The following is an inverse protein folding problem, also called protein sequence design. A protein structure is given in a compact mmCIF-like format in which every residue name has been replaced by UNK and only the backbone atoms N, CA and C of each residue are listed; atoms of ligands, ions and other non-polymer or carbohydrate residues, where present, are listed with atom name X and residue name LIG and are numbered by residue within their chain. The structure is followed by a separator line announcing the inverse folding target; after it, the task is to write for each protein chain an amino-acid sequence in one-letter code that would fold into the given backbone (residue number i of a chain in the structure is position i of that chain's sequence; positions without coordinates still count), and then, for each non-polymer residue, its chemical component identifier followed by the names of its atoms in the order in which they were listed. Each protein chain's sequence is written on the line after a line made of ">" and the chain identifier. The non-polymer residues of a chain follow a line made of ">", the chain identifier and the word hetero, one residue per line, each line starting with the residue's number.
data_IF_534724281070
#
_entry.id   IF_534724281070
#
_cell.length_a   1.000
_cell.length_b   1.000
_cell.length_c   1.000
_cell.angle_alpha   90.00
_cell.angle_beta   90.00
_cell.angle_gamma   90.00
#
_symmetry.space_group_name_H-M   'P 1'
#
loop_
_entity.id
_entity.type
_entity.pdbx_description
1 polymer ?
#
# COMPACT_ATOMS: atom_id res chain seq x y z
N UNK A 1 -1.70 -6.95 -23.02
CA UNK A 1 -0.52 -7.71 -22.64
C UNK A 1 0.48 -7.48 -24.15
N UNK A 2 0.22 -7.24 -25.14
CA UNK A 2 1.39 -6.91 -26.50
C UNK A 2 1.93 -5.86 -26.08
N UNK A 3 1.39 -4.92 -25.55
CA UNK A 3 1.87 -3.24 -25.67
C UNK A 3 3.17 -3.23 -24.16
N UNK A 4 2.81 -4.24 -23.27
CA UNK A 4 4.22 -4.25 -22.08
C UNK A 4 5.17 -4.91 -22.48
N UNK A 5 4.77 -6.25 -23.43
CA UNK A 5 6.17 -7.22 -23.72
C UNK A 5 6.99 -5.99 -24.66
N UNK A 6 6.09 -5.68 -25.48
CA UNK A 6 6.86 -4.76 -26.35
C UNK A 6 7.76 -3.14 -25.63
N UNK A 7 7.20 -3.14 -24.73
CA UNK A 7 7.71 -1.89 -24.07
C UNK A 7 9.17 -2.19 -22.99
N UNK A 8 9.15 -3.61 -22.23
CA UNK A 8 10.30 -4.23 -21.83
C UNK A 8 11.10 -4.40 -22.48
N UNK A 9 10.96 -4.76 -23.95
CA UNK A 9 12.04 -5.38 -24.91
C UNK A 9 13.14 -4.12 -25.75
N UNK A 10 12.43 -3.15 -25.11
CA UNK A 10 12.90 -1.55 -25.62
C UNK A 10 14.51 -1.44 -24.88
N UNK A 11 15.75 -1.10 -25.92
CA UNK A 11 16.98 -1.12 -25.36
C UNK A 11 17.08 0.05 -24.04
N UNK A 12 16.09 1.03 -24.05
CA UNK A 12 15.92 2.31 -23.30
C UNK A 12 15.52 1.85 -22.06
N UNK A 13 14.76 1.04 -22.16
CA UNK A 13 13.63 0.31 -20.60
C UNK A 13 14.73 -0.04 -19.58
N UNK A 14 14.98 0.76 -18.63
CA UNK A 14 15.29 0.37 -17.33
C UNK A 14 14.53 0.59 -16.01
N UNK A 15 14.30 -0.18 -15.60
CA UNK A 15 13.20 0.26 -13.94
C UNK A 15 14.11 1.25 -13.58
N UNK A 16 15.56 1.57 -13.42
CA UNK A 16 16.28 2.50 -12.84
C UNK A 16 15.82 4.08 -13.27
N UNK A 17 15.98 3.72 -14.84
CA UNK A 17 16.08 4.99 -15.55
C UNK A 17 15.10 5.51 -15.94
N UNK A 18 14.41 4.73 -16.20
CA UNK A 18 12.44 4.98 -17.19
C UNK A 18 11.61 4.42 -16.20
N UNK A 19 10.95 5.61 -15.89
CA UNK A 19 9.59 5.62 -15.58
C UNK A 19 8.60 6.20 -17.29
N UNK A 20 7.89 5.28 -17.54
CA UNK A 20 6.93 5.49 -18.47
C UNK A 20 5.57 5.92 -18.40
N UNK A 21 5.17 6.59 -18.63
CA UNK A 21 3.63 7.25 -18.94
C UNK A 21 2.81 7.11 -19.91
N UNK A 22 1.55 7.14 -19.74
CA UNK A 22 0.39 7.30 -20.56
C UNK A 22 0.14 8.54 -20.63
N UNK A 23 -0.17 9.42 -21.25
CA UNK A 23 -1.33 10.77 -21.21
C UNK A 23 -2.30 10.42 -20.73
N UNK A 24 -3.09 10.65 -19.73
CA UNK A 24 -4.21 10.73 -18.88
C UNK A 24 -4.42 12.14 -18.49
N UNK A 25 -5.73 12.36 -18.42
CA UNK A 25 -6.65 13.74 -17.60
C UNK A 25 -5.72 14.61 -17.77
N UNK A 26 -5.66 16.22 -18.37
CA UNK A 26 -5.65 17.17 -18.63
C UNK A 26 -4.82 17.45 -17.56
N UNK A 27 -5.32 17.62 -15.94
CA UNK A 27 -4.84 18.04 -15.17
C UNK A 27 -3.86 16.80 -14.34
N UNK A 28 -3.83 15.85 -14.16
CA UNK A 28 -2.53 14.86 -13.86
C UNK A 28 -1.20 14.61 -14.83
N UNK A 29 -1.44 15.82 -16.09
CA UNK A 29 -0.42 15.36 -17.66
C UNK A 29 0.13 16.44 -16.57
N UNK A 30 -0.14 17.70 -16.59
CA UNK A 30 0.44 18.93 -15.85
C UNK A 30 1.34 19.02 -15.25
N UNK A 31 0.47 18.11 -13.80
CA UNK A 31 1.40 17.94 -12.73
C UNK A 31 2.63 17.13 -13.53
N UNK A 32 2.43 15.78 -13.83
CA UNK A 32 3.34 14.69 -14.24
C UNK A 32 4.70 15.78 -15.07
N UNK A 33 4.06 16.28 -15.81
CA UNK A 33 5.26 16.95 -16.85
C UNK A 33 6.34 17.70 -15.83
N UNK A 34 5.27 18.60 -14.75
CA UNK A 34 6.42 19.37 -13.55
C UNK A 34 7.06 18.62 -13.16
N UNK A 35 6.78 17.51 -12.25
CA UNK A 35 7.53 16.95 -11.93
C UNK A 35 8.63 16.05 -12.51
N UNK A 36 8.52 15.21 -13.48
CA UNK A 36 9.31 15.31 -14.93
C UNK A 36 10.61 15.80 -15.20
N UNK A 37 10.02 16.89 -15.45
CA UNK A 37 10.90 18.15 -15.57
C UNK A 37 12.68 18.15 -14.77
N UNK A 38 11.85 17.78 -13.07
CA UNK A 38 12.99 18.09 -12.42
C UNK A 38 13.90 16.69 -12.71
N UNK A 39 13.88 15.90 -13.14
CA UNK A 39 14.71 14.50 -13.44
C UNK A 39 14.89 14.58 -14.85
N UNK A 40 15.02 15.47 -16.09
CA UNK A 40 15.34 15.77 -17.32
C UNK A 40 14.53 14.55 -18.18
N UNK A 41 13.04 15.77 -18.23
CA UNK A 41 12.27 14.64 -19.28
C UNK A 41 12.18 14.91 -20.41
N UNK A 42 12.17 13.79 -20.95
CA UNK A 42 12.39 13.57 -22.57
C UNK A 42 10.91 12.92 -22.75
N UNK A 43 10.44 13.37 -24.00
CA UNK A 43 9.06 13.39 -24.64
C UNK A 43 9.46 11.92 -25.86
N UNK A 44 8.67 11.18 -26.02
CA UNK A 44 8.47 10.26 -27.06
C UNK A 44 7.25 9.30 -27.46
N UNK A 45 7.05 9.03 -28.44
CA UNK A 45 5.46 8.25 -29.20
C UNK A 45 5.99 7.08 -29.43
N UNK A 46 5.42 6.02 -29.14
CA UNK A 46 5.35 4.96 -29.47
C UNK A 46 4.11 4.30 -30.27
N UNK A 47 4.05 4.17 -31.39
CA UNK A 47 3.14 3.69 -32.18
C UNK A 47 2.73 2.09 -31.81
N UNK A 48 1.40 1.89 -31.71
CA UNK A 48 1.21 0.79 -31.34
C UNK A 48 0.54 -0.13 -33.15
N UNK A 49 1.47 -0.95 -33.73
CA UNK A 49 1.32 -0.90 -34.99
C UNK A 49 0.54 -1.85 -35.33
N UNK A 50 -0.47 -2.12 -34.31
CA UNK A 50 -1.63 -3.73 -34.63
C UNK A 50 -2.70 -2.64 -33.87
N UNK A 51 -2.81 -1.46 -33.85
CA UNK A 51 -4.30 -0.91 -33.07
C UNK A 51 -4.12 0.70 -33.34
N UNK A 52 -3.30 1.35 -34.42
CA UNK A 52 -3.07 2.92 -34.78
C UNK A 52 -3.30 3.63 -33.06
N UNK A 53 -2.63 2.98 -31.81
CA UNK A 53 -2.79 3.81 -31.27
C UNK A 53 -1.63 4.31 -30.88
N UNK A 54 -1.51 5.74 -30.72
CA UNK A 54 -0.30 7.24 -30.38
C UNK A 54 -0.06 6.65 -28.87
N UNK A 55 0.79 6.27 -28.60
CA UNK A 55 1.43 6.58 -26.81
C UNK A 55 2.55 6.89 -26.82
N UNK A 56 1.80 8.36 -26.27
CA UNK A 56 2.84 9.52 -25.68
C UNK A 56 3.34 9.02 -24.34
N UNK A 57 4.61 8.89 -24.38
CA UNK A 57 5.95 8.41 -23.25
C UNK A 57 6.58 9.56 -22.91
N UNK A 58 6.29 10.01 -21.80
CA UNK A 58 7.40 10.61 -20.78
C UNK A 58 8.36 9.84 -20.07
N UNK A 59 9.83 9.75 -20.26
CA UNK A 59 10.79 9.28 -19.42
C UNK A 59 11.44 10.18 -19.20
N UNK A 60 12.41 9.52 -17.95
CA UNK A 60 13.45 10.63 -17.57
C UNK A 60 14.93 10.14 -17.35
N UNK A 61 15.72 11.28 -18.05
CA UNK A 61 17.17 11.15 -18.15
C UNK A 61 18.14 10.74 -16.97
N UNK A 62 17.30 11.32 -16.11
CA UNK A 62 17.97 11.29 -14.73
C UNK A 62 17.93 9.81 -13.73
N UNK A 63 18.59 9.10 -13.38
CA UNK A 63 17.57 7.94 -12.43
C UNK A 63 16.70 8.47 -11.10
N UNK A 64 16.02 7.58 -10.82
CA UNK A 64 15.31 8.41 -9.53
C UNK A 64 15.83 7.24 -8.49
N UNK A 65 16.51 7.63 -7.05
CA UNK A 65 16.53 6.31 -6.33
C UNK A 65 15.59 6.11 -5.38
N UNK A 66 14.64 4.52 -5.80
CA UNK A 66 14.52 4.03 -5.30
C UNK A 66 14.01 3.44 -4.04
N UNK A 67 13.85 3.40 -3.02
CA UNK A 67 14.19 2.95 -1.64
C UNK A 67 13.96 1.38 -1.69
N UNK A 68 14.18 1.54 0.00
CA UNK A 68 14.02 -0.32 0.20
C UNK A 68 12.48 -0.39 0.73
N UNK A 69 11.78 -1.48 -0.12
CA UNK A 69 10.28 -1.57 -0.02
C UNK A 69 10.36 -2.93 0.94
N UNK A 70 9.04 -3.26 2.13
CA UNK A 70 9.06 -4.60 2.46
C UNK A 70 7.47 -3.96 2.69
N UNK A 71 6.69 -5.20 1.83
CA UNK A 71 5.26 -5.46 1.72
C UNK A 71 4.83 -7.33 2.29
N UNK A 72 3.56 -6.46 2.35
CA UNK A 72 2.84 -7.98 2.64
C UNK A 72 1.71 -7.71 2.06
N UNK A 73 0.84 -8.88 1.09
CA UNK A 73 -0.25 -9.10 0.68
C UNK A 73 -0.92 -9.33 2.09
N UNK A 74 -1.94 -8.57 2.43
CA UNK A 74 -2.84 -9.03 3.38
C UNK A 74 -4.01 -10.02 2.75
N UNK A 75 -4.57 -9.47 1.60
CA UNK A 75 -5.68 -10.03 0.76
C UNK A 75 -5.70 -9.63 -0.77
N UNK A 76 -6.07 -9.90 -1.87
CA UNK A 76 -6.07 -9.26 -3.17
C UNK A 76 -5.95 -8.27 -3.34
N UNK A 77 -7.28 -7.16 -2.53
CA UNK A 77 -7.98 -5.97 -2.56
C UNK A 77 -6.83 -5.21 -1.40
N UNK A 78 -6.07 -5.46 -0.76
CA UNK A 78 -5.14 -4.76 0.11
C UNK A 78 -3.88 -5.63 1.09
N UNK A 79 -3.08 -4.14 0.83
CA UNK A 79 -1.68 -4.56 0.81
C UNK A 79 -1.02 -3.76 1.80
N UNK A 80 -0.01 -4.09 2.89
CA UNK A 80 0.99 -3.27 4.01
C UNK A 80 2.41 -3.19 3.03
N UNK A 81 2.53 -1.85 3.26
CA UNK A 81 4.15 -1.39 2.67
C UNK A 81 4.70 -0.87 3.47
N UNK A 82 6.19 -0.62 4.08
CA UNK A 82 6.86 -0.29 4.59
C UNK A 82 7.81 0.54 3.82
N UNK A 83 8.33 1.68 3.47
CA UNK A 83 9.13 2.33 3.09
C UNK A 83 10.48 2.40 3.51
N UNK A 84 11.58 1.84 2.85
CA UNK A 84 12.63 2.25 4.50
C UNK A 84 13.71 2.97 3.13
N UNK A 85 14.54 3.92 3.89
CA UNK A 85 15.30 4.91 3.80
C UNK A 85 15.09 5.80 2.47
N UNK A 86 13.79 6.32 2.62
CA UNK A 86 13.89 7.05 1.06
C UNK A 86 14.19 8.31 1.38
N UNK A 87 15.22 8.66 0.08
CA UNK A 87 15.98 9.95 -0.20
C UNK A 87 15.46 11.15 -0.67
N UNK A 88 14.65 10.63 -1.29
CA UNK A 88 13.71 11.75 -2.52
C UNK A 88 12.36 11.36 -2.55
N UNK A 89 11.82 12.00 -3.54
CA UNK A 89 10.93 11.23 -4.13
C UNK A 89 10.97 10.57 -5.40
N UNK A 90 9.99 9.53 -5.25
CA UNK A 90 10.01 8.20 -6.19
C UNK A 90 8.32 7.76 -6.83
N UNK A 91 8.56 7.18 -8.03
CA UNK A 91 7.19 6.29 -7.98
C UNK A 91 7.24 5.15 -7.48
N UNK A 92 5.81 4.87 -6.45
CA UNK A 92 5.64 3.53 -6.35
C UNK A 92 4.94 2.80 -7.96
N UNK A 93 5.09 1.87 -7.88
CA UNK A 93 4.69 0.70 -8.76
C UNK A 93 3.87 -0.02 -8.20
N UNK A 94 2.80 -0.82 -8.45
CA UNK A 94 2.14 -1.72 -8.37
C UNK A 94 1.43 -2.70 -9.60
N UNK A 95 2.22 -3.97 -9.49
CA UNK A 95 2.22 -4.56 -10.51
C UNK A 95 1.21 -5.41 -11.06
N UNK A 96 0.01 -4.77 -10.80
CA UNK A 96 -1.84 -4.86 -10.92
C UNK A 96 -2.02 -4.09 -11.96
N UNK A 97 -3.23 -4.63 -13.00
CA UNK A 97 -3.78 -3.57 -13.81
C UNK A 97 -4.38 -2.54 -13.15
N UNK A 98 -3.97 -1.27 -13.91
CA UNK A 98 -4.80 -0.13 -13.66
C UNK A 98 -6.06 -0.07 -13.60
N UNK A 99 -6.27 0.77 -12.32
CA UNK A 99 -7.79 1.26 -11.94
C UNK A 99 -7.92 2.50 -11.09
N UNK A 100 -8.91 3.19 -11.08
CA UNK A 100 -8.66 4.45 -10.52
C UNK A 100 -9.36 4.90 -9.17
N UNK A 101 -9.84 3.11 -8.89
CA UNK A 101 -10.23 3.16 -7.24
C UNK A 101 -9.36 2.16 -6.47
N UNK A 102 -8.25 2.34 -6.93
CA UNK A 102 -7.04 2.07 -6.02
C UNK A 102 -6.74 3.14 -4.95
N UNK A 103 -6.84 3.05 -3.76
CA UNK A 103 -6.17 4.02 -3.11
C UNK A 103 -5.27 3.69 -2.48
N UNK A 104 -3.78 4.56 -1.81
CA UNK A 104 -2.87 4.93 -0.87
C UNK A 104 -3.54 5.29 0.26
N UNK A 105 -2.66 5.19 1.32
CA UNK A 105 -3.13 5.65 2.56
C UNK A 105 -1.49 5.46 3.23
N UNK A 106 -1.64 6.74 4.06
CA UNK A 106 -0.48 6.94 4.82
C UNK A 106 -1.15 6.62 6.20
N UNK A 107 -0.47 5.49 6.88
CA UNK A 107 -0.80 5.30 8.38
C UNK A 107 0.57 5.31 9.41
N UNK A 108 -0.51 5.26 11.00
CA UNK A 108 1.05 5.86 12.00
C UNK A 108 2.16 4.80 11.38
N UNK A 109 3.28 5.25 11.84
CA UNK A 109 4.93 4.37 11.77
C UNK A 109 4.47 2.90 13.03
N UNK A 110 4.07 1.90 12.72
CA UNK A 110 3.64 1.02 13.78
C UNK A 110 4.90 0.51 14.42
N UNK A 111 5.99 0.09 13.46
CA UNK A 111 7.42 -0.15 14.23
C UNK A 111 7.99 0.65 15.15
N UNK A 112 8.21 -0.38 16.27
CA UNK A 112 8.73 0.12 17.40
C UNK A 112 10.06 -0.85 17.09
N UNK A 113 11.23 -0.02 17.47
CA UNK A 113 12.30 -0.87 17.32
C UNK A 113 13.20 -1.90 18.44
N UNK A 114 12.66 -3.11 18.36
CA UNK A 114 13.08 -4.61 19.25
C UNK A 114 14.40 -4.13 18.82
N UNK A 115 15.75 -4.49 19.93
CA UNK A 115 17.12 -4.45 19.88
C UNK A 115 16.87 -5.59 19.00
N UNK A 116 17.48 -5.84 17.74
CA UNK A 116 17.97 -7.42 17.27
C UNK A 116 18.50 -8.29 17.71
N UNK A 117 19.15 -7.75 18.96
CA UNK A 117 20.19 -8.65 19.82
C UNK A 117 19.48 -9.21 20.82
N UNK A 118 18.08 -8.78 21.01
CA UNK A 118 17.39 -9.58 22.33
C UNK A 118 17.42 -11.46 22.08
N UNK A 119 17.70 -11.89 23.24
CA UNK A 119 17.19 -12.86 23.42
C UNK A 119 16.12 -13.95 22.69
N UNK A 120 15.06 -13.05 22.49
CA UNK A 120 13.61 -13.40 21.98
C UNK A 120 14.18 -13.68 19.99
N UNK A 121 14.72 -12.67 19.74
CA UNK A 121 15.25 -12.52 18.55
C UNK A 121 16.22 -13.88 17.79
N UNK A 122 17.14 -13.57 18.78
CA UNK A 122 18.15 -14.89 18.46
C UNK A 122 17.56 -16.02 18.51
N UNK A 123 16.48 -16.59 19.81
CA UNK A 123 15.25 -18.06 19.62
C UNK A 123 14.45 -17.77 18.29
N UNK A 124 14.19 -16.56 17.99
CA UNK A 124 13.66 -16.74 16.96
C UNK A 124 14.06 -16.76 15.14
N UNK A 125 15.07 -16.59 15.48
CA UNK A 125 16.04 -17.02 14.17
C UNK A 125 16.63 -17.74 13.94
N UNK A 126 16.98 -18.61 15.49
CA UNK A 126 17.42 -20.08 15.23
C UNK A 126 16.31 -21.28 14.92
N UNK A 127 14.94 -20.90 15.07
CA UNK A 127 13.73 -21.60 14.64
C UNK A 127 13.81 -21.35 12.58
N UNK A 128 14.47 -20.28 12.33
CA UNK A 128 14.22 -20.23 10.87
C UNK A 128 14.63 -21.27 10.03
N UNK A 129 13.78 -21.58 9.16
CA UNK A 129 14.49 -22.22 7.65
C UNK A 129 13.96 -21.82 6.97
N UNK A 130 14.53 -22.09 5.94
CA UNK A 130 13.64 -22.44 4.16
C UNK A 130 12.43 -23.46 3.99
N UNK A 131 11.47 -22.71 3.98
CA UNK A 131 10.37 -23.46 3.50
C UNK A 131 10.66 -24.53 2.15
N UNK A 132 10.42 -25.84 2.14
CA UNK A 132 10.91 -26.61 0.95
C UNK A 132 9.68 -26.43 -0.22
N UNK A 133 10.35 -26.37 -1.01
CA UNK A 133 10.25 -25.38 -2.24
C UNK A 133 9.79 -24.42 -2.72
N UNK A 134 10.40 -23.32 -1.76
CA UNK A 134 10.76 -21.84 -1.31
C UNK A 134 12.54 -21.44 -1.74
N UNK A 135 13.39 -22.60 -1.72
CA UNK A 135 14.70 -22.30 -2.06
C UNK A 135 15.40 -21.37 -3.02
N UNK A 136 14.62 -20.67 -4.41
CA UNK A 136 14.87 -19.58 -5.06
C UNK A 136 14.17 -18.52 -4.73
N UNK A 137 13.16 -18.25 -4.02
CA UNK A 137 12.32 -17.38 -3.95
C UNK A 137 12.45 -16.40 -2.23
N UNK A 138 12.72 -17.33 -1.24
CA UNK A 138 13.06 -17.15 0.51
C UNK A 138 14.36 -17.15 0.45
N UNK A 139 14.33 -16.08 1.69
CA UNK A 139 15.48 -15.27 2.04
C UNK A 139 16.21 -16.61 2.99
N UNK A 140 17.26 -16.49 2.98
CA UNK A 140 18.03 -17.56 3.54
C UNK A 140 18.16 -16.79 5.21
N UNK A 141 18.68 -17.82 6.04
CA UNK A 141 19.10 -16.94 7.14
C UNK A 141 20.20 -15.91 7.50
N UNK A 142 21.18 -16.83 6.40
CA UNK A 142 22.38 -15.71 6.43
C UNK A 142 21.80 -14.16 5.79
N UNK A 143 20.78 -13.92 4.75
CA UNK A 143 20.05 -12.95 4.16
C UNK A 143 19.58 -12.23 5.28
N UNK A 144 18.85 -12.85 6.07
CA UNK A 144 17.78 -12.51 6.62
C UNK A 144 18.26 -11.86 7.78
N UNK A 145 19.56 -11.70 8.62
CA UNK A 145 20.48 -11.30 8.99
C UNK A 145 20.87 -9.77 8.62
N UNK A 146 21.37 -10.24 7.48
CA UNK A 146 21.79 -9.04 6.57
C UNK A 146 20.59 -8.01 6.59
N UNK A 147 19.06 -8.03 5.84
CA UNK A 147 18.09 -7.64 6.14
C UNK A 147 18.10 -6.64 7.08
N UNK A 148 17.94 -7.88 8.65
CA UNK A 148 17.48 -6.87 9.73
C UNK A 148 18.74 -5.98 9.62
N UNK A 149 20.13 -6.31 10.17
CA UNK A 149 21.01 -5.07 10.68
C UNK A 149 20.99 -4.15 9.47
N UNK A 150 20.54 -3.89 8.40
CA UNK A 150 20.07 -2.63 7.24
C UNK A 150 18.80 -2.44 7.43
N UNK A 151 18.10 -3.11 8.88
CA UNK A 151 16.88 -2.23 8.98
C UNK A 151 15.76 -2.49 7.37
N UNK A 152 15.72 -3.67 6.22
CA UNK A 152 15.10 -4.03 5.66
C UNK A 152 13.72 -4.62 5.54
N UNK A 153 14.15 -5.14 6.76
CA UNK A 153 12.91 -6.42 7.38
C UNK A 153 12.63 -5.56 8.74
N UNK A 154 11.40 -5.49 9.16
CA UNK A 154 11.18 -5.08 11.07
C UNK A 154 10.49 -6.51 11.45
N UNK A 155 9.17 -6.88 10.76
CA UNK A 155 8.80 -8.01 11.78
C UNK A 155 9.29 -9.00 11.18
N UNK A 156 9.28 -10.25 12.70
CA UNK A 156 9.88 -11.19 12.08
C UNK A 156 8.65 -12.51 12.98
N UNK A 157 7.96 -12.09 13.71
CA UNK A 157 7.07 -13.08 14.11
C UNK A 157 5.66 -12.75 13.27
N UNK A 158 5.20 -14.07 13.48
CA UNK A 158 4.25 -14.31 12.17
C UNK A 158 2.76 -13.17 13.14
N UNK A 159 2.54 -12.51 12.47
CA UNK A 159 0.91 -11.69 12.85
C UNK A 159 -0.18 -12.95 12.79
N UNK A 160 -0.79 -13.42 14.19
CA UNK A 160 -1.38 -13.96 14.56
C UNK A 160 -2.79 -14.21 13.35
N UNK A 161 -2.91 -15.47 13.12
CA UNK A 161 -4.79 -14.84 11.79
C UNK A 161 -5.67 -14.40 13.11
N UNK A 162 -6.04 -13.53 12.18
CA UNK A 162 -6.92 -12.05 12.55
C UNK A 162 -8.40 -13.03 12.88
N UNK A 163 -9.03 -13.09 14.16
CA UNK A 163 -10.19 -14.38 14.13
C UNK A 163 -11.69 -13.38 13.11
N UNK A 164 -11.52 -11.90 13.06
CA UNK A 164 -12.55 -11.25 12.17
C UNK A 164 -12.45 -10.79 10.83
N UNK A 165 -11.21 -11.85 9.86
CA UNK A 165 -11.44 -11.96 8.62
C UNK A 165 -12.27 -12.45 8.35
N UNK A 166 -13.95 -12.86 7.62
CA UNK A 166 -14.41 -13.61 7.26
C UNK A 166 -13.92 -14.90 6.43
N UNK A 167 -12.85 -14.24 5.46
CA UNK A 167 -12.12 -15.30 4.66
C UNK A 167 -11.42 -16.45 5.71
N UNK A 168 -10.59 -16.08 6.56
CA UNK A 168 -9.62 -16.95 7.58
C UNK A 168 -10.89 -17.60 8.06
N UNK A 169 -12.08 -17.38 8.68
CA UNK A 169 -13.01 -18.16 9.13
C UNK A 169 -13.45 -19.28 8.02
N UNK A 170 -13.42 -19.22 6.94
CA UNK A 170 -14.13 -19.86 5.73
C UNK A 170 -13.18 -21.08 5.51
N UNK A 171 -11.81 -20.55 5.51
CA UNK A 171 -10.45 -21.52 5.18
C UNK A 171 -10.43 -22.46 6.60
N UNK A 172 -11.11 -21.63 7.80
CA UNK A 172 -10.19 -22.82 9.25
C UNK A 172 -11.56 -23.63 8.70
N UNK A 173 -12.87 -23.74 8.41
CA UNK A 173 -13.92 -24.76 8.70
C UNK A 173 -13.62 -25.40 7.53
N UNK A 174 -13.41 -25.60 6.20
CA UNK A 174 -12.40 -26.04 5.15
C UNK A 174 -11.54 -27.00 5.36
N UNK A 175 -10.47 -26.97 6.63
CA UNK A 175 -9.17 -27.39 6.79
C UNK A 175 -9.65 -28.01 8.03
N UNK A 176 -9.34 -29.46 7.39
CA UNK A 176 -9.09 -30.84 8.20
C UNK A 176 -8.08 -31.40 8.69
N UNK A 177 -7.01 -30.50 8.81
CA UNK A 177 -5.81 -30.95 9.78
C UNK A 177 -4.71 -30.30 10.68
N UNK A 178 -5.56 -30.74 11.96
CA UNK A 178 -4.95 -30.21 13.60
C UNK A 178 -3.25 -29.73 13.17
N UNK A 179 -2.78 -30.57 12.52
CA UNK A 179 -1.42 -31.15 13.09
C UNK A 179 -0.18 -30.67 12.99
N UNK A 180 -0.04 -29.23 11.86
CA UNK A 180 1.22 -28.35 11.36
C UNK A 180 1.14 -27.37 12.19
N UNK A 181 2.02 -27.14 12.98
CA UNK A 181 3.18 -26.94 14.15
C UNK A 181 3.25 -25.30 13.06
N UNK A 182 2.37 -24.24 13.03
CA UNK A 182 2.34 -23.17 12.40
C UNK A 182 3.86 -22.61 13.34
N UNK A 183 4.58 -21.78 11.97
CA UNK A 183 6.22 -21.60 11.95
C UNK A 183 6.11 -20.27 12.55
N UNK A 184 6.81 -20.14 13.59
CA UNK A 184 7.17 -18.81 14.54
C UNK A 184 7.34 -17.25 13.48
N UNK A 185 7.99 -17.88 12.66
CA UNK A 185 8.14 -16.88 11.58
C UNK A 185 7.43 -17.05 10.46
N UNK A 186 6.81 -16.53 9.49
CA UNK A 186 5.92 -16.75 8.23
C UNK A 186 7.10 -16.69 6.92
N UNK A 187 7.13 -16.39 5.70
CA UNK A 187 7.76 -16.38 4.44
C UNK A 187 8.53 -14.93 4.35
N UNK A 188 9.46 -14.89 4.51
CA UNK A 188 9.99 -13.96 3.92
C UNK A 188 10.91 -13.71 2.78
N UNK A 189 10.57 -13.21 1.67
CA UNK A 189 11.69 -13.47 -0.23
C UNK A 189 12.44 -12.79 0.02
N UNK A 190 13.63 -13.41 -0.79
CA UNK A 190 14.64 -12.55 -0.86
C UNK A 190 14.47 -11.09 -1.73
N UNK A 191 15.46 -10.42 -1.50
CA UNK A 191 15.12 -9.42 -2.11
C UNK A 191 15.26 -8.64 -3.54
N UNK A 192 13.74 -8.82 -4.51
CA UNK A 192 14.13 -8.23 -6.15
C UNK A 192 13.38 -6.76 -6.27
N UNK A 193 14.59 -6.31 -6.72
CA UNK A 193 14.04 -4.78 -7.01
C UNK A 193 13.46 -3.52 -5.93
N UNK A 194 14.46 -4.09 -5.07
CA UNK A 194 14.45 -3.10 -3.72
C UNK A 194 13.59 -3.68 -3.00
N UNK A 195 12.08 -4.42 -3.64
CA UNK A 195 11.41 -4.91 -2.71
C UNK A 195 11.41 -6.10 -1.55
N UNK A 196 11.07 -6.52 -0.64
CA UNK A 196 10.92 -7.79 0.18
C UNK A 196 9.59 -7.97 0.57
N UNK A 197 9.12 -9.18 -0.03
CA UNK A 197 8.01 -9.55 0.32
C UNK A 197 8.32 -10.03 1.86
N UNK A 198 7.31 -9.62 3.28
CA UNK A 198 7.22 -10.09 4.56
C UNK A 198 5.79 -10.37 4.88
N UNK A 199 5.38 -11.87 4.93
CA UNK A 199 4.18 -12.31 5.68
C UNK A 199 4.33 -11.98 7.32
N UNK A 200 5.21 -11.11 7.69
CA UNK A 200 4.84 -11.04 9.12
C UNK A 200 4.80 -9.71 9.55
N UNK A 201 4.69 -8.85 8.83
CA UNK A 201 3.85 -7.34 8.58
C UNK A 201 2.96 -7.11 9.29
N UNK A 202 2.52 -6.31 10.11
CA UNK A 202 0.87 -6.86 11.17
C UNK A 202 0.18 -6.45 9.86
N UNK A 203 -1.53 -7.51 9.85
CA UNK A 203 -2.63 -7.00 9.44
C UNK A 203 -3.17 -5.93 8.79
N UNK A 204 -3.34 -5.38 10.42
CA UNK A 204 -4.48 -4.18 10.87
C UNK A 204 -5.47 -4.71 11.01
N UNK A 205 -6.57 -3.83 11.82
CA UNK A 205 -7.58 -3.82 11.84
C UNK A 205 -8.21 -3.73 9.92
N UNK A 206 -9.85 -4.50 9.70
CA UNK A 206 -10.35 -4.25 7.95
C UNK A 206 -10.68 -2.97 7.69
N UNK A 207 -11.13 -2.37 9.02
CA UNK A 207 -11.64 -0.85 8.22
C UNK A 207 -10.86 0.23 8.77
N UNK A 208 -9.72 0.03 9.24
CA UNK A 208 -8.23 0.89 9.47
C UNK A 208 -8.47 1.85 8.49
N UNK A 209 -8.17 2.05 7.21
CA UNK A 209 -8.96 2.98 6.12
C UNK A 209 -10.02 3.51 5.97
N UNK A 210 -10.95 3.33 6.81
CA UNK A 210 -12.22 3.79 6.60
C UNK A 210 -12.21 5.35 7.20
N UNK A 211 -12.76 6.23 6.47
CA UNK A 211 -13.18 7.51 6.98
C UNK A 211 -11.43 8.38 6.98
N UNK A 212 -11.38 8.10 5.72
CA UNK A 212 -8.98 8.66 6.05
C UNK A 212 -9.14 9.64 5.97
N UNK A 213 -8.68 10.80 6.76
CA UNK A 213 -8.17 11.87 5.79
C UNK A 213 -7.93 12.68 4.19
N UNK A 214 -7.42 13.29 4.12
CA UNK A 214 -7.07 13.28 2.46
C UNK A 214 -6.13 14.48 2.26
N UNK A 215 -5.07 14.32 1.82
CA UNK A 215 -4.26 15.22 1.11
C UNK A 215 -5.15 15.86 -0.03
N UNK A 216 -5.38 17.59 -0.49
CA UNK A 216 -5.89 17.94 -1.35
C UNK A 216 -5.19 19.16 -1.73
N UNK A 217 -5.27 19.47 -2.53
CA UNK A 217 -4.73 21.14 -3.01
C UNK A 217 -5.74 22.11 -2.81
N UNK A 218 -4.86 22.79 -1.87
CA UNK A 218 -6.11 23.89 -1.30
C UNK A 218 -6.55 24.86 -2.27
N UNK A 219 -5.79 24.98 -3.38
CA UNK A 219 -6.15 25.65 -4.94
C UNK A 219 -7.57 25.74 -4.79
N UNK A 220 -7.71 24.45 -4.92
CA UNK A 220 -9.55 24.10 -5.28
C UNK A 220 -10.67 24.76 -3.98
N UNK A 221 -10.39 25.32 -2.72
CA UNK A 221 -11.10 25.76 -1.63
C UNK A 221 -11.06 27.17 -1.50
N UNK A 222 -10.21 28.06 -1.84
CA UNK A 222 -10.70 29.45 -1.93
C UNK A 222 -9.85 30.58 -2.89
N UNK A 223 -11.45 31.03 -3.80
CA UNK A 223 -10.51 32.03 -4.56
C UNK A 223 -10.58 32.19 -6.16
N UNK A 224 -10.82 32.93 -6.90
CA UNK A 224 -11.31 33.02 -7.72
C UNK A 224 -9.23 33.48 -8.80
N UNK A 225 -8.16 33.84 -7.77
CA UNK A 225 -6.89 34.65 -8.35
C UNK A 225 -5.99 33.23 -9.06
N UNK A 226 -6.27 32.66 -9.68
CA UNK A 226 -5.38 31.53 -10.70
C UNK A 226 -4.34 31.67 -10.25
N UNK A 227 -3.66 32.54 -9.93
CA UNK A 227 -1.93 33.35 -10.77
C UNK A 227 -0.87 32.49 -10.22
N UNK A 228 -1.34 31.55 -9.02
CA UNK A 228 0.06 31.14 -8.05
C UNK A 228 0.11 29.99 -7.88
N UNK A 229 -1.11 29.18 -8.39
CA UNK A 229 -1.35 27.71 -7.88
C UNK A 229 -0.18 26.69 -8.31
N UNK A 230 1.05 26.86 -8.02
CA UNK A 230 1.69 25.61 -8.44
C UNK A 230 1.64 24.68 -7.75
N UNK A 231 1.58 23.61 -8.42
CA UNK A 231 1.46 22.24 -7.59
C UNK A 231 2.29 21.38 -7.06
N UNK A 232 3.49 21.93 -7.31
CA UNK A 232 4.83 21.50 -6.71
C UNK A 232 5.47 22.27 -5.51
N UNK A 233 4.37 23.68 -5.78
CA UNK A 233 4.83 24.09 -4.19
C UNK A 233 3.91 23.48 -2.89
N UNK A 234 4.65 23.41 -1.57
CA UNK A 234 3.79 22.25 -0.78
C UNK A 234 3.02 23.04 0.44
N UNK A 235 3.12 24.12 0.17
CA UNK A 235 1.72 25.41 1.09
C UNK A 235 0.41 25.19 0.12
N UNK A 236 0.66 24.97 -0.97
CA UNK A 236 -0.68 24.77 -1.40
C UNK A 236 -1.40 23.57 -0.88
N UNK A 237 -0.75 22.30 -0.59
CA UNK A 237 -0.89 21.48 -0.09
C UNK A 237 -1.90 21.08 1.41
N UNK A 238 -3.12 21.01 1.57
CA UNK A 238 -3.68 21.03 3.33
C UNK A 238 -4.11 19.56 3.03
N UNK A 239 -4.01 18.86 4.52
CA UNK A 239 -4.17 17.76 4.71
C UNK A 239 -6.11 18.35 5.41
N UNK A 240 -6.67 17.24 4.96
CA UNK A 240 -8.23 17.30 5.76
C UNK A 240 -8.43 16.09 6.39
N UNK A 241 -8.63 16.74 7.29
CA UNK A 241 -8.96 15.67 8.38
C UNK A 241 -10.23 14.19 8.18
N UNK A 242 -10.21 13.85 8.21
CA UNK A 242 -11.53 12.68 8.02
C UNK A 242 -11.98 12.16 9.87
N UNK A 243 -13.11 11.45 9.45
CA UNK A 243 -13.14 11.10 11.09
C UNK A 243 -12.68 10.27 11.88
N UNK A 244 -11.33 9.42 11.03
CA UNK A 244 -9.71 8.89 11.39
C UNK A 244 -9.26 9.63 11.12
N UNK A 245 -8.51 10.16 12.07
CA UNK A 245 -7.32 11.21 12.48
C UNK A 245 -6.04 10.52 11.76
N UNK A 246 -6.03 9.44 12.01
CA UNK A 246 -4.76 8.95 12.22
C UNK A 246 -4.16 7.79 10.72
N UNK A 247 -5.62 8.04 9.87
CA UNK A 247 -5.17 8.04 8.39
C UNK A 247 -5.40 8.69 7.18
N UNK A 248 -4.45 9.13 6.40
CA UNK A 248 -4.39 9.92 5.70
C UNK A 248 -4.51 8.86 4.19
N UNK A 249 -5.32 9.40 3.15
CA UNK A 249 -5.50 9.30 1.76
C UNK A 249 -4.53 9.93 0.98
N UNK A 250 -3.77 9.55 0.56
CA UNK A 250 -2.45 10.14 -0.61
C UNK A 250 -3.15 10.76 -2.29
N UNK A 251 -2.86 12.18 -2.13
CA UNK A 251 -3.62 12.21 -3.20
C UNK A 251 -3.59 11.62 -4.58
N UNK A 252 -5.29 11.40 -4.69
CA UNK A 252 -5.81 10.83 -6.45
C UNK A 252 -4.94 11.39 -7.13
N UNK A 253 -4.57 13.22 -7.49
CA UNK A 253 -4.10 13.65 -8.64
C UNK A 253 -2.53 13.04 -8.54
N UNK A 254 -1.63 12.34 -7.48
CA UNK A 254 -0.70 11.81 -7.55
C UNK A 254 -0.65 9.73 -8.01
N UNK A 255 -1.92 9.35 -8.34
CA UNK A 255 -2.32 8.06 -8.93
C UNK A 255 -2.53 8.03 -10.53
N UNK A 256 -1.69 7.50 -10.81
CA UNK A 256 -1.52 7.70 -12.41
C UNK A 256 -1.35 5.94 -13.30
N UNK A 257 -1.65 5.92 -14.37
CA UNK A 257 -0.80 4.50 -14.94
C UNK A 257 0.74 4.64 -15.35
N UNK A 258 1.40 3.64 -14.67
CA UNK A 258 2.69 3.70 -15.04
C UNK A 258 3.22 2.51 -15.81
N UNK A 259 4.18 2.58 -17.03
CA UNK A 259 4.88 1.12 -17.80
C UNK A 259 3.39 0.96 -19.21
N UNK A 260 2.16 1.96 -19.45
CA UNK A 260 1.29 1.67 -19.85
C UNK A 260 0.18 1.15 -19.37
N UNK A 261 0.21 0.28 -18.22
CA UNK A 261 -0.77 -0.93 -17.81
C UNK A 261 -0.91 -0.84 -16.52
N UNK A 262 0.19 -0.60 -15.50
CA UNK A 262 0.74 -0.35 -13.88
C UNK A 262 -0.15 0.57 -13.16
N UNK A 263 -0.92 0.18 -11.78
CA UNK A 263 -0.93 1.38 -11.20
C UNK A 263 0.25 1.97 -10.38
N UNK A 264 0.28 3.44 -10.38
CA UNK A 264 1.30 3.99 -9.55
C UNK A 264 1.13 4.99 -9.07
N UNK A 265 1.83 5.66 -8.16
CA UNK A 265 2.02 7.04 -7.52
C UNK A 265 3.33 7.45 -7.40
N UNK A 266 3.32 8.72 -7.62
CA UNK A 266 4.23 9.76 -7.20
C UNK A 266 4.32 9.78 -5.34
N UNK A 267 5.58 9.28 -4.90
CA UNK A 267 5.79 9.46 -3.22
C UNK A 267 6.14 10.61 -3.40
N UNK A 268 5.96 11.69 -3.12
CA UNK A 268 6.41 13.04 -2.69
C UNK A 268 7.29 12.93 -1.21
N UNK A 269 8.21 12.89 -1.07
CA UNK A 269 8.83 12.73 0.60
C UNK A 269 9.04 14.22 1.00
N UNK A 270 8.34 15.29 0.82
CA UNK A 270 8.41 16.54 1.34
C UNK A 270 7.14 16.73 1.91
N UNK A 271 6.06 15.64 1.82
CA UNK A 271 4.70 15.68 2.06
C UNK A 271 4.73 15.24 3.49
N UNK A 272 5.48 14.16 3.80
CA UNK A 272 5.99 13.15 5.09
C UNK A 272 6.49 14.37 5.80
N UNK A 273 7.19 15.62 5.77
CA UNK A 273 7.93 16.28 6.47
C UNK A 273 6.66 17.71 6.70
N UNK A 274 5.35 17.91 5.94
CA UNK A 274 4.70 19.04 6.16
C UNK A 274 3.79 19.49 7.84
N UNK A 275 3.76 19.95 8.93
CA UNK A 275 3.08 20.05 9.93
C UNK A 275 2.06 19.83 10.15
N UNK A 276 1.51 19.65 9.44
CA UNK A 276 0.08 19.56 9.38
C UNK A 276 -0.32 18.19 9.29
N UNK A 277 0.97 17.23 9.23
CA UNK A 277 0.83 15.75 9.73
C UNK A 277 1.46 15.01 10.87
N UNK A 278 1.95 16.51 11.34
CA UNK A 278 2.36 16.76 13.23
C UNK A 278 1.50 16.24 14.40
N UNK A 279 1.32 15.73 15.12
CA UNK A 279 0.50 15.18 15.58
C UNK A 279 1.14 15.42 17.32
N UNK A 280 0.61 16.55 18.03
CA UNK A 280 1.13 17.17 19.54
C UNK A 280 2.79 17.50 19.06
N UNK A 281 3.27 17.91 17.84
CA UNK A 281 4.77 18.34 17.34
C UNK A 281 5.46 17.03 17.11
N UNK A 282 4.76 16.12 17.06
CA UNK A 282 5.91 14.45 16.75
C UNK A 282 5.52 13.90 15.43
N UNK A 283 6.04 13.40 14.61
CA UNK A 283 6.17 12.50 13.43
C UNK A 283 5.68 11.27 14.12
N UNK A 284 4.34 11.19 13.55
CA UNK A 284 3.58 10.10 13.76
C UNK A 284 3.68 8.79 12.81
N UNK A 285 3.52 9.53 11.45
CA UNK A 285 3.17 9.06 10.35
C UNK A 285 4.67 8.11 9.66
N UNK A 286 5.95 9.14 9.74
CA UNK A 286 7.13 9.21 9.59
C UNK A 286 8.24 8.49 10.54
N UNK A 287 9.27 8.00 10.43
CA UNK A 287 10.50 8.08 11.37
C UNK A 287 11.76 8.20 10.44
N UNK A 288 12.57 9.49 10.83
CA UNK A 288 13.62 10.09 10.51
C UNK A 288 15.28 8.97 10.50
N UNK A 289 15.85 8.45 9.63
CA UNK A 289 16.60 8.08 10.30
C UNK A 289 18.05 8.88 10.23
N UNK A 290 19.02 8.48 10.96
CA UNK A 290 20.10 9.10 11.25
C UNK A 290 21.10 9.66 9.97
N UNK A 291 20.78 8.68 8.65
CA UNK A 291 21.31 9.43 8.09
C UNK A 291 20.80 10.98 6.79
N UNK A 292 19.50 10.95 7.39
CA UNK A 292 18.31 11.69 7.11
C UNK A 292 17.39 11.16 6.30
N UNK A 293 17.49 10.09 5.79
CA UNK A 293 16.58 9.14 5.17
C UNK A 293 15.09 9.13 5.79
N UNK A 294 13.89 8.93 4.93
CA UNK A 294 12.66 8.49 5.51
C UNK A 294 12.60 7.52 5.60
N UNK A 295 11.77 6.90 7.06
CA UNK A 295 10.82 5.58 6.48
C UNK A 295 9.21 5.94 7.12
N UNK A 296 8.29 4.83 6.31
CA UNK A 296 6.68 5.63 6.85
C UNK A 296 6.48 4.08 6.34
N UNK A 297 5.03 4.00 6.62
CA UNK A 297 3.96 3.15 6.43
C UNK A 297 2.72 3.23 5.84
N UNK A 298 2.62 3.01 4.60
CA UNK A 298 1.87 2.61 3.75
C UNK A 298 0.50 1.73 3.92
N UNK A 299 -0.67 2.11 3.75
CA UNK A 299 -1.78 0.77 3.57
C UNK A 299 -2.32 1.04 1.72
N UNK A 300 -2.25 0.41 0.81
CA UNK A 300 -2.81 0.43 -0.36
C UNK A 300 -3.85 -0.62 -0.19
N UNK A 301 -5.10 -0.29 -0.77
CA UNK A 301 -6.68 -0.61 -0.62
C UNK A 301 -7.37 -0.32 -1.96
N UNK A 302 -8.04 -1.38 -2.03
CA UNK A 302 -9.21 -1.31 -3.70
C UNK A 302 -10.29 -0.81 -2.82
N UNK A 303 -10.89 0.15 -3.12
CA UNK A 303 -11.73 1.33 -2.49
C UNK A 303 -12.87 0.35 -2.79
N UNK A 304 -13.74 -0.26 -3.64
CA UNK A 304 -14.97 -0.43 -3.66
C UNK A 304 -15.01 -1.79 -2.86
N UNK A 305 -13.93 -2.87 -2.56
CA UNK A 305 -14.04 -3.79 -1.87
C UNK A 305 -14.84 -3.82 -0.10
N UNK A 306 -14.95 -2.05 0.18
CA UNK A 306 -15.70 -1.81 1.37
C UNK A 306 -17.00 -1.92 1.16
N UNK A 307 -18.43 -1.48 0.26
CA UNK A 307 -18.72 -1.54 -0.10
C UNK A 307 -19.44 -3.04 -0.27
N UNK A 308 -18.60 -4.15 -0.91
CA UNK A 308 -18.91 -5.24 -0.42
C UNK A 308 -19.22 -5.86 0.77
N UNK A 309 -18.08 -4.85 2.14
CA UNK A 309 -18.41 -5.34 3.61
C UNK A 309 -19.49 -4.76 4.14
N UNK A 310 -19.76 -3.73 3.58
CA UNK A 310 -21.06 -2.94 4.32
C UNK A 310 -22.16 -4.15 3.65
N UNK A 311 -22.22 -4.19 2.53
CA UNK A 311 -23.29 -5.32 2.23
C UNK A 311 -23.79 -6.21 2.87
N UNK A 312 -22.14 -7.00 3.32
CA UNK A 312 -22.54 -8.09 3.99
C UNK A 312 -22.78 -7.84 5.49
N UNK A 313 -22.88 -6.54 6.20
CA UNK A 313 -22.54 -6.56 7.26
C UNK A 313 -24.18 -6.05 7.57
N UNK A 314 -24.55 -5.07 6.68
CA UNK A 314 -26.14 -5.16 6.76
C UNK A 314 -27.14 -6.33 6.70
N UNK A 315 -26.94 -7.68 5.22
CA UNK A 315 -27.42 -8.23 5.56
C UNK A 315 -27.37 -8.84 6.41
N UNK A 316 -26.26 -9.28 7.01
CA UNK A 316 -26.18 -10.35 8.28
C UNK A 316 -26.96 -9.62 9.49
N UNK A 317 -27.00 -8.38 9.84
CA UNK A 317 -27.78 -7.67 10.71
C UNK A 317 -29.33 -7.64 10.46
N UNK A 318 -29.68 -8.00 9.20
CA UNK A 318 -31.02 -7.56 9.14
C UNK A 318 -31.14 -9.39 9.32
N UNK A 319 -30.70 -10.00 8.68
CA UNK A 319 -31.10 -11.71 9.06
C UNK A 319 -31.14 -12.16 10.57
N UNK A 320 -30.60 -11.87 11.60
CA UNK A 320 -30.14 -11.87 12.76
C UNK A 320 -31.51 -11.22 13.85
N UNK A 321 -31.99 -9.60 13.08
CA UNK A 321 -33.13 -8.99 13.68
C UNK A 321 -34.37 -9.96 13.37
N UNK A 322 -34.17 -9.89 11.60
CA UNK A 322 -35.45 -11.10 11.74
C UNK A 322 -35.57 -12.74 12.53
N UNK A 323 -34.34 -13.16 12.25
CA UNK A 323 -34.41 -14.49 13.23
C UNK A 323 -34.64 -14.56 14.78
N UNK A 324 -34.60 -13.17 15.51
CA UNK A 324 -34.50 -13.09 16.36
C UNK A 324 -36.09 -12.57 16.91
N UNK A 325 -37.05 -11.71 15.95
CA UNK A 325 -37.98 -11.46 15.86
C UNK A 325 -39.23 -12.86 15.90
N UNK A 326 -38.51 -13.55 15.18
CA UNK A 326 -39.37 -15.01 14.64
C UNK A 326 -39.37 -15.86 15.75
N UNK A 327 -37.92 -15.96 16.88
CA UNK A 327 -38.08 -16.50 17.76
C UNK A 327 -39.09 -15.89 18.85
N UNK A 328 -38.95 -14.57 18.91
CA UNK A 328 -39.85 -13.56 20.01
C UNK A 328 -41.68 -14.39 19.82
N UNK A 329 -41.64 -14.14 18.48
CA UNK A 329 -42.86 -14.65 18.32
C UNK A 329 -42.96 -16.31 18.42
N UNK A 330 -42.44 -16.67 17.92
CA UNK A 330 -42.40 -18.32 18.34
C UNK A 330 -42.79 -18.40 19.77
N UNK A 331 -42.06 -17.86 20.50
CA UNK A 331 -41.98 -17.94 22.06
C UNK A 331 -43.34 -17.99 22.62
N UNK A 332 -43.55 -16.47 22.20
CA UNK A 332 -44.94 -15.50 22.60
C UNK A 332 -46.15 -16.72 22.46
N UNK A 333 -45.91 -17.56 20.98
CA UNK A 333 -47.28 -18.16 20.69
C UNK A 333 -47.31 -19.01 21.94
N UNK A 334 -46.18 -20.04 22.05
CA UNK A 334 -46.49 -21.06 22.95
C UNK A 334 -46.82 -20.59 24.43
N UNK A 335 -46.51 -19.33 24.82
CA UNK A 335 -46.82 -19.18 26.54
C UNK A 335 -48.38 -18.12 26.66
N UNK A 336 -48.41 -17.90 25.54
CA UNK A 336 -50.81 -17.87 25.09
C UNK A 336 -51.21 -18.46 25.43
N UNK A 337 -51.83 -18.85 26.32
CA UNK A 337 -52.68 -20.25 26.10
C UNK A 337 -53.90 -19.43 25.26
N UNK A 338 -54.39 -20.18 24.25
CA UNK A 338 -55.85 -19.60 23.60
C UNK A 338 -56.78 -20.01 24.57
N UNK A 339 -58.01 -19.20 24.76
CA UNK A 339 -58.76 -18.55 25.25
C UNK A 339 -59.77 -19.33 24.83
#
# INVERSE_FOLDING_TARGET
>A
MKTLASLANLREFSVDTGVYFTKQNLDKKKILQKILLKYGLTEGILLDQSNQIRINLLSTKKPIAIPDIEVRKIHAAKYRIRIHNAYGDFPLNFSESFHKDWRLYLVPWSFKEEKFDSTKTQQILSSYHVLKGNEKTQATLKSLKIFLKKRWVTDIVQDPPSLINPYHLVKRIGQSSPDQKTPTTGFISKKFFNTIQNENLPRGPFWETWFAGNIAMGCNITNSNKENCEETNLDNWQVIKGFNANVIEWPNLLHWRINAQTNGWWINSSFLRHASLLINNEPIFYRLNSNGTLSFELVMEFWPQRLFYIGGIISITVLLISATLLLFRHIRRKFTPTI
#
